data_IF_171447762128
#
_entry.id   IF_171447762128
#
_cell.length_a   1.000
_cell.length_b   1.000
_cell.length_c   1.000
_cell.angle_alpha   90.00
_cell.angle_beta   90.00
_cell.angle_gamma   90.00
#
_symmetry.space_group_name_H-M   'P 1'
#
loop_
_entity.id
_entity.type
_entity.pdbx_description
1 polymer ?
#
# COMPACT_ATOMS: atom_id res chain seq x y z
N UNK A 1 -10.20 14.79 -34.14
CA UNK A 1 -11.46 14.97 -33.33
C UNK A 1 -12.15 13.71 -32.40
N UNK A 2 -10.67 13.80 -30.94
CA UNK A 2 -11.42 13.37 -29.97
C UNK A 2 -12.54 12.46 -29.28
N UNK A 3 -13.25 11.58 -29.00
CA UNK A 3 -14.50 11.55 -29.19
C UNK A 3 -14.75 11.92 -27.59
N UNK A 4 -16.21 12.59 -27.48
CA UNK A 4 -16.58 12.96 -26.12
C UNK A 4 -16.41 11.87 -24.88
N UNK A 5 -15.98 12.18 -23.96
CA UNK A 5 -16.10 11.54 -22.55
C UNK A 5 -17.11 11.86 -21.81
N UNK A 6 -17.97 10.58 -22.45
CA UNK A 6 -19.34 10.61 -20.90
C UNK A 6 -18.84 10.35 -19.60
N UNK A 7 -18.74 11.04 -18.84
CA UNK A 7 -18.54 10.90 -17.31
C UNK A 7 -20.31 10.93 -16.86
N UNK A 8 -21.14 9.56 -15.90
CA UNK A 8 -21.26 9.44 -15.50
C UNK A 8 -21.69 8.91 -14.02
N UNK A 9 -22.00 10.21 -13.19
CA UNK A 9 -21.61 10.15 -11.49
C UNK A 9 -22.90 9.54 -11.05
N UNK A 10 -22.44 8.16 -10.39
CA UNK A 10 -23.89 7.49 -9.92
C UNK A 10 -23.72 8.07 -8.29
N UNK A 11 -24.45 8.40 -7.99
CA UNK A 11 -25.06 8.77 -6.26
C UNK A 11 -25.87 8.11 -5.78
N UNK A 12 -25.37 6.69 -5.20
CA UNK A 12 -25.98 5.69 -4.58
C UNK A 12 -27.34 5.98 -3.58
N UNK A 13 -27.25 7.56 -3.03
CA UNK A 13 -28.19 7.81 -2.01
C UNK A 13 -29.23 8.14 -2.03
N UNK A 14 -29.39 8.56 -3.59
CA UNK A 14 -30.28 9.13 -4.45
C UNK A 14 -31.57 8.02 -5.22
N UNK A 15 -31.73 6.56 -5.12
CA UNK A 15 -32.09 5.89 -5.84
C UNK A 15 -32.59 4.92 -4.76
N UNK A 16 -34.24 5.19 -3.87
CA UNK A 16 -34.90 4.34 -3.91
C UNK A 16 -35.35 3.60 -4.66
N UNK A 17 -34.76 1.90 -4.22
CA UNK A 17 -35.19 0.86 -5.28
C UNK A 17 -36.81 0.70 -5.30
N UNK A 18 -37.57 0.41 -6.14
CA UNK A 18 -39.20 0.08 -6.64
C UNK A 18 -39.12 -0.92 -7.77
N UNK A 19 -39.81 -1.93 -7.51
CA UNK A 19 -39.98 -2.63 -8.85
C UNK A 19 -39.03 -3.99 -9.04
N UNK A 20 -39.69 -4.99 -9.31
CA UNK A 20 -41.35 -5.93 -9.10
C UNK A 20 -40.65 -7.58 -9.15
N UNK A 21 -40.75 -7.99 -8.28
CA UNK A 21 -41.21 -9.72 -8.53
C UNK A 21 -42.41 -10.08 -10.19
N UNK A 22 -41.64 -11.22 -10.59
CA UNK A 22 -42.24 -12.34 -10.96
C UNK A 22 -41.49 -12.74 -11.83
N UNK A 23 -41.69 -14.42 -11.87
CA UNK A 23 -41.72 -15.77 -13.10
C UNK A 23 -40.46 -15.20 -14.10
N UNK A 24 -40.04 -16.45 -14.43
CA UNK A 24 -40.35 -18.00 -15.04
C UNK A 24 -39.05 -18.56 -14.64
N UNK A 25 -38.93 -19.68 -14.76
CA UNK A 25 -37.92 -20.98 -14.82
C UNK A 25 -37.50 -21.50 -15.90
N UNK A 26 -35.93 -21.95 -16.39
CA UNK A 26 -35.74 -22.61 -17.27
C UNK A 26 -34.07 -22.74 -18.17
N UNK A 27 -33.20 -23.29 -17.29
CA UNK A 27 -32.51 -24.32 -17.51
C UNK A 27 -31.05 -24.02 -18.36
N UNK A 28 -29.82 -24.86 -18.32
CA UNK A 28 -28.87 -24.15 -18.40
C UNK A 28 -28.07 -24.67 -20.10
N UNK A 29 -26.18 -24.71 -19.99
CA UNK A 29 -25.78 -24.70 -21.04
C UNK A 29 -26.04 -25.73 -21.50
N UNK A 30 -26.50 -25.27 -23.13
CA UNK A 30 -26.89 -23.91 -23.95
C UNK A 30 -27.08 -23.45 -23.36
N UNK A 31 -25.72 -21.86 -22.75
CA UNK A 31 -26.34 -21.52 -21.85
C UNK A 31 -27.03 -20.11 -22.20
N UNK A 32 -28.27 -20.42 -22.23
CA UNK A 32 -28.97 -18.88 -22.33
C UNK A 32 -28.23 -17.96 -22.19
N UNK A 33 -28.47 -16.56 -22.99
CA UNK A 33 -27.02 -15.63 -22.21
C UNK A 33 -27.89 -15.57 -21.18
N UNK A 34 -26.64 -14.99 -20.08
CA UNK A 34 -26.80 -15.18 -18.43
C UNK A 34 -28.19 -13.91 -18.69
N UNK A 35 -29.11 -14.35 -17.72
CA UNK A 35 -29.99 -13.31 -17.32
C UNK A 35 -29.37 -11.79 -16.32
N UNK A 36 -29.68 -11.04 -16.71
CA UNK A 36 -29.14 -9.99 -15.72
C UNK A 36 -29.51 -10.54 -14.14
N UNK A 37 -30.42 -11.16 -13.85
CA UNK A 37 -30.67 -11.55 -12.46
C UNK A 37 -29.71 -13.23 -11.87
N UNK A 38 -29.52 -13.58 -13.38
CA UNK A 38 -28.39 -14.77 -12.78
C UNK A 38 -27.11 -14.24 -12.32
N UNK A 39 -26.72 -13.39 -13.67
CA UNK A 39 -25.61 -12.50 -13.33
C UNK A 39 -25.21 -11.74 -11.28
N UNK A 40 -26.33 -10.91 -11.30
CA UNK A 40 -26.21 -10.16 -9.97
C UNK A 40 -26.45 -11.10 -9.40
N UNK A 41 -27.01 -12.22 -9.36
CA UNK A 41 -26.69 -13.16 -7.92
C UNK A 41 -25.78 -13.69 -7.86
N UNK A 42 -25.05 -13.99 -8.93
CA UNK A 42 -23.74 -14.69 -8.72
C UNK A 42 -22.62 -13.89 -8.28
N UNK A 43 -22.68 -12.81 -8.71
CA UNK A 43 -22.30 -11.22 -8.22
C UNK A 43 -22.02 -11.85 -6.63
N UNK A 44 -23.33 -11.31 -6.21
CA UNK A 44 -24.05 -11.26 -4.67
C UNK A 44 -23.45 -12.41 -4.14
N UNK A 45 -23.09 -13.64 -4.34
CA UNK A 45 -22.27 -14.56 -3.73
C UNK A 45 -20.97 -14.44 -4.20
N UNK A 46 -20.53 -14.32 -5.07
CA UNK A 46 -19.10 -14.92 -5.53
C UNK A 46 -17.83 -13.52 -4.80
N UNK A 47 -18.33 -12.10 -4.81
CA UNK A 47 -17.83 -11.01 -4.83
C UNK A 47 -17.41 -10.45 -3.14
N UNK A 48 -18.50 -11.80 -2.18
CA UNK A 48 -18.35 -11.64 -0.95
C UNK A 48 -16.89 -12.56 -0.37
N UNK A 49 -16.11 -13.43 -0.93
CA UNK A 49 -15.42 -14.45 -0.82
C UNK A 49 -14.01 -13.94 -0.95
N UNK A 50 -13.95 -12.82 -1.04
CA UNK A 50 -12.73 -11.67 -1.25
C UNK A 50 -12.51 -10.36 -0.47
N UNK A 51 -11.57 -9.67 -0.06
CA UNK A 51 -11.22 -8.80 0.44
C UNK A 51 -10.31 -7.88 -0.18
N UNK A 52 -9.64 -8.52 -1.28
CA UNK A 52 -8.11 -8.02 -2.15
C UNK A 52 -9.58 -7.76 -3.31
N UNK A 53 -8.76 -6.22 -3.25
CA UNK A 53 -9.06 -5.23 -4.14
C UNK A 53 -9.56 -5.82 -5.53
N UNK A 54 -7.80 -6.29 -6.34
CA UNK A 54 -7.66 -7.03 -7.64
C UNK A 54 -8.81 -8.30 -7.75
N UNK A 55 -8.72 -8.99 -7.10
CA UNK A 55 -9.67 -10.50 -7.08
C UNK A 55 -10.86 -10.28 -7.11
N UNK A 56 -11.50 -9.21 -6.11
CA UNK A 56 -13.31 -8.84 -6.47
C UNK A 56 -13.12 -7.82 -8.00
N UNK A 57 -12.14 -6.58 -7.99
CA UNK A 57 -12.53 -6.41 -9.19
C UNK A 57 -12.62 -7.46 -11.19
N UNK A 58 -11.93 -8.66 -10.26
CA UNK A 58 -11.23 -9.52 -11.37
C UNK A 58 -12.32 -10.33 -11.52
N UNK A 59 -12.86 -11.11 -10.75
CA UNK A 59 -13.87 -11.73 -10.34
C UNK A 59 -15.90 -11.05 -11.21
N UNK A 60 -15.52 -9.92 -10.70
CA UNK A 60 -16.90 -8.88 -11.39
C UNK A 60 -16.45 -9.00 -12.56
N UNK A 61 -15.28 -8.46 -13.23
CA UNK A 61 -15.27 -7.96 -14.59
C UNK A 61 -15.60 -9.82 -15.29
N UNK A 62 -15.02 -10.80 -14.73
CA UNK A 62 -15.61 -12.51 -15.20
C UNK A 62 -16.76 -12.41 -15.44
N UNK A 63 -17.58 -12.46 -14.39
CA UNK A 63 -18.73 -12.95 -14.33
C UNK A 63 -19.64 -11.80 -15.54
N UNK A 64 -19.82 -10.27 -15.18
CA UNK A 64 -20.07 -9.37 -16.68
C UNK A 64 -20.32 -9.68 -17.66
N UNK A 65 -18.72 -10.21 -18.19
CA UNK A 65 -19.06 -10.43 -19.23
C UNK A 65 -19.59 -11.82 -19.88
N UNK A 66 -19.97 -12.57 -19.06
CA UNK A 66 -21.21 -13.63 -19.30
C UNK A 66 -22.50 -13.07 -20.14
N UNK A 67 -22.79 -11.80 -19.59
CA UNK A 67 -23.68 -10.86 -19.89
C UNK A 67 -23.50 -10.07 -21.42
N UNK A 68 -22.86 -9.26 -21.00
CA UNK A 68 -21.79 -7.88 -21.48
C UNK A 68 -20.28 -8.02 -22.23
N UNK A 69 -20.04 -8.11 -23.78
CA UNK A 69 -18.82 -8.80 -24.14
C UNK A 69 -17.97 -7.50 -24.35
N UNK A 70 -17.38 -7.24 -22.63
CA UNK A 70 -16.72 -6.39 -22.25
C UNK A 70 -15.71 -6.44 -22.79
N UNK A 71 -14.14 -6.06 -23.22
CA UNK A 71 -12.78 -5.99 -23.47
C UNK A 71 -12.04 -5.75 -22.41
N UNK A 72 -12.20 -4.18 -21.72
CA UNK A 72 -11.40 -3.95 -20.70
C UNK A 72 -12.35 -3.43 -19.61
N UNK A 73 -11.67 -3.58 -18.42
CA UNK A 73 -11.99 -2.57 -17.24
C UNK A 73 -10.84 -2.14 -16.43
N UNK A 74 -11.10 -1.02 -16.33
CA UNK A 74 -10.00 0.07 -15.30
C UNK A 74 -10.82 0.87 -14.14
N UNK A 75 -9.99 0.56 -13.40
CA UNK A 75 -10.43 0.87 -11.57
C UNK A 75 -9.37 2.06 -10.95
N UNK A 76 -9.75 2.97 -10.97
CA UNK A 76 -8.58 4.22 -10.15
C UNK A 76 -8.99 4.89 -8.96
N UNK A 77 -8.40 4.69 -7.74
CA UNK A 77 -8.89 5.24 -6.76
C UNK A 77 -7.16 6.16 -6.43
N UNK A 78 -7.39 7.41 -6.72
CA UNK A 78 -6.42 8.70 -6.34
C UNK A 78 -6.08 8.40 -4.80
N UNK A 79 -7.03 8.64 -4.07
CA UNK A 79 -7.03 8.54 -2.59
C UNK A 79 -6.36 7.32 -1.63
N UNK A 80 -6.23 5.90 -2.61
CA UNK A 80 -5.57 5.18 -1.65
C UNK A 80 -4.48 4.74 -3.27
N UNK A 81 -3.97 5.41 -3.92
CA UNK A 81 -2.72 4.85 -5.09
C UNK A 81 -2.97 4.02 -5.66
N UNK A 82 -4.35 3.81 -6.14
CA UNK A 82 -4.67 2.37 -6.66
C UNK A 82 -4.79 2.60 -7.91
N UNK A 83 -4.59 1.69 -9.22
CA UNK A 83 -4.58 1.80 -10.21
C UNK A 83 -4.34 0.52 -10.62
N UNK A 84 -5.83 -0.42 -11.17
CA UNK A 84 -5.72 -2.23 -11.88
C UNK A 84 -6.45 -1.76 -13.32
N UNK A 85 -6.01 -3.09 -14.02
CA UNK A 85 -6.39 -2.68 -15.37
C UNK A 85 -6.79 -4.26 -15.86
N UNK A 86 -7.56 -4.23 -16.17
CA UNK A 86 -8.11 -5.64 -16.70
C UNK A 86 -8.38 -5.70 -18.25
N UNK A 87 -8.03 -6.91 -19.31
CA UNK A 87 -8.20 -7.23 -20.45
C UNK A 87 -7.83 -6.17 -20.88
N UNK A 88 -8.15 -5.62 -22.49
CA UNK A 88 -7.32 -5.26 -23.83
C UNK A 88 -8.26 -3.53 -23.76
N UNK A 89 -7.68 -2.93 -24.44
CA UNK A 89 -7.62 -1.74 -24.80
C UNK A 89 -8.96 -1.50 -25.78
N UNK A 90 -9.92 -1.21 -25.72
CA UNK A 90 -11.09 -1.21 -26.75
C UNK A 90 -11.54 0.86 -27.19
N UNK A 91 -11.98 1.03 -28.14
CA UNK A 91 -12.51 1.98 -28.87
C UNK A 91 -13.55 2.96 -27.90
N UNK A 92 -14.60 1.74 -27.59
CA UNK A 92 -15.68 2.63 -26.89
C UNK A 92 -15.60 2.19 -25.32
N UNK A 93 -16.09 3.16 -24.69
CA UNK A 93 -16.16 2.96 -23.23
C UNK A 93 -17.17 3.81 -22.44
N UNK A 94 -17.48 3.53 -21.38
CA UNK A 94 -18.82 3.77 -20.10
C UNK A 94 -17.12 4.44 -19.08
N UNK A 95 -17.84 5.29 -18.17
CA UNK A 95 -16.99 5.67 -17.04
C UNK A 95 -17.98 6.42 -15.91
N UNK A 96 -17.73 5.24 -14.43
CA UNK A 96 -18.69 5.47 -13.90
C UNK A 96 -17.96 6.06 -12.57
N UNK A 97 -18.26 7.02 -11.86
CA UNK A 97 -17.72 7.61 -10.27
C UNK A 97 -18.62 6.81 -9.60
N UNK A 98 -17.90 6.30 -8.41
CA UNK A 98 -18.69 5.39 -7.31
C UNK A 98 -18.87 6.06 -6.35
N UNK A 99 -19.47 6.45 -5.83
CA UNK A 99 -19.80 7.48 -4.23
C UNK A 99 -21.14 6.48 -3.60
N UNK A 100 -20.95 6.68 -2.49
CA UNK A 100 -20.98 5.96 -1.35
C UNK A 100 -21.41 6.73 0.21
N UNK A 101 -22.65 7.17 0.71
CA UNK A 101 -22.62 8.08 1.74
C UNK A 101 -21.73 9.08 1.97
N UNK A 102 -21.19 9.64 0.92
CA UNK A 102 -20.46 11.38 0.71
C UNK A 102 -19.02 10.43 0.29
N UNK A 103 -18.67 9.24 0.61
CA UNK A 103 -17.38 8.65 0.29
C UNK A 103 -16.82 8.58 -0.91
N UNK A 104 -16.13 8.83 -1.82
CA UNK A 104 -15.24 8.43 -2.88
C UNK A 104 -14.72 7.08 -3.19
N UNK A 105 -15.58 5.96 -3.73
CA UNK A 105 -15.00 4.84 -3.73
C UNK A 105 -13.64 4.70 -4.97
N UNK A 106 -13.88 5.48 -5.50
CA UNK A 106 -13.18 5.17 -7.06
C UNK A 106 -13.75 5.69 -8.50
N UNK A 107 -13.12 5.82 -9.57
CA UNK A 107 -13.66 5.57 -11.12
C UNK A 107 -13.71 4.05 -11.39
N UNK A 108 -14.72 4.18 -11.97
CA UNK A 108 -14.98 2.30 -13.02
C UNK A 108 -14.92 2.53 -14.48
N UNK A 109 -13.79 2.32 -15.31
CA UNK A 109 -13.96 2.33 -16.69
C UNK A 109 -14.28 0.98 -17.39
N UNK A 110 -15.32 0.95 -18.31
CA UNK A 110 -15.19 0.21 -18.86
C UNK A 110 -14.86 0.42 -20.73
N UNK A 111 -14.23 -0.98 -21.51
CA UNK A 111 -14.00 -0.42 -22.81
C UNK A 111 -14.79 -1.77 -23.47
N UNK A 112 -15.15 -1.43 -24.67
CA UNK A 112 -15.60 -2.36 -25.90
C UNK A 112 -15.30 -1.92 -27.32
N UNK A 113 -15.22 -2.97 -27.94
CA UNK A 113 -15.26 -2.71 -29.65
C UNK A 113 -16.57 -2.03 -30.16
N UNK A 114 -17.46 -1.72 -29.53
CA UNK A 114 -18.72 -1.53 -29.94
C UNK A 114 -19.30 -0.48 -29.05
N UNK A 115 -20.04 0.32 -29.45
CA UNK A 115 -20.57 1.37 -28.79
C UNK A 115 -21.68 1.07 -28.01
N UNK A 116 -22.17 1.29 -26.53
CA UNK A 116 -22.78 1.17 -25.46
C UNK A 116 -24.56 1.48 -25.98
N UNK A 117 -25.59 0.66 -25.86
CA UNK A 117 -26.51 1.38 -25.66
C UNK A 117 -27.44 1.50 -24.38
N UNK A 118 -28.50 2.24 -24.18
CA UNK A 118 -29.30 1.79 -23.49
C UNK A 118 -28.98 1.50 -22.47
N UNK A 119 -29.90 0.14 -22.77
CA UNK A 119 -30.57 -0.67 -22.50
C UNK A 119 -29.16 -1.88 -21.28
N UNK A 120 -28.37 -1.76 -22.26
CA UNK A 120 -26.81 -2.25 -21.92
C UNK A 120 -25.72 -1.03 -20.63
N UNK A 121 -26.25 0.06 -21.32
CA UNK A 121 -25.55 1.16 -20.36
C UNK A 121 -26.27 0.92 -18.49
N UNK A 122 -27.56 0.72 -18.38
CA UNK A 122 -29.05 -0.07 -17.21
C UNK A 122 -28.54 -0.74 -16.40
N UNK A 123 -28.04 -1.74 -17.62
CA UNK A 123 -27.33 -3.47 -16.83
C UNK A 123 -26.09 -3.44 -16.29
N UNK A 124 -25.00 -2.65 -17.03
CA UNK A 124 -23.87 -2.40 -16.09
C UNK A 124 -24.23 -1.21 -14.96
N UNK A 125 -25.10 -0.69 -14.61
CA UNK A 125 -25.15 0.20 -14.02
C UNK A 125 -26.09 -0.96 -12.64
N UNK A 126 -27.15 -1.44 -13.20
CA UNK A 126 -27.34 -2.58 -12.14
C UNK A 126 -26.49 -3.14 -11.37
N UNK A 127 -25.72 -4.32 -12.51
CA UNK A 127 -24.46 -4.62 -11.88
C UNK A 127 -23.10 -3.97 -10.90
N UNK A 128 -22.73 -2.89 -10.89
CA UNK A 128 -21.98 -2.03 -10.43
C UNK A 128 -22.85 -1.74 -9.21
N UNK A 129 -24.02 -1.66 -9.09
CA UNK A 129 -25.00 -1.79 -7.08
C UNK A 129 -23.86 -2.83 -6.64
N UNK A 130 -24.04 -4.60 -7.49
CA UNK A 130 -23.54 -5.78 -6.45
C UNK A 130 -22.45 -5.40 -6.14
N UNK A 131 -20.98 -4.50 -6.88
CA UNK A 131 -19.72 -4.10 -7.28
C UNK A 131 -19.53 -3.50 -5.67
N UNK A 132 -20.38 -2.65 -5.16
CA UNK A 132 -20.40 -1.42 -4.62
C UNK A 132 -20.13 -1.44 -3.36
N UNK A 133 -20.74 -2.35 -2.01
CA UNK A 133 -20.40 -2.83 -0.75
C UNK A 133 -19.09 -3.46 -1.02
N UNK A 134 -19.14 -4.72 -1.58
CA UNK A 134 -17.60 -5.33 -1.68
C UNK A 134 -16.68 -4.73 -2.04
N UNK A 135 -16.44 -3.38 -2.69
CA UNK A 135 -15.30 -3.10 -2.98
C UNK A 135 -15.07 -2.09 -2.20
N UNK A 136 -16.32 -1.61 -1.19
CA UNK A 136 -15.99 -0.57 0.00
C UNK A 136 -15.61 -1.70 1.17
N UNK A 137 -16.15 -2.53 1.58
CA UNK A 137 -15.76 -3.69 2.84
C UNK A 137 -14.15 -3.86 2.25
N UNK A 138 -13.54 -4.07 1.08
CA UNK A 138 -12.27 -4.56 0.44
C UNK A 138 -11.29 -3.19 0.36
N UNK A 139 -11.42 -1.75 0.02
CA UNK A 139 -11.14 -0.53 0.52
C UNK A 139 -11.22 -0.72 2.06
N UNK A 140 -12.10 -0.61 2.75
CA UNK A 140 -11.99 -0.33 4.35
C UNK A 140 -10.58 -1.43 4.99
N UNK A 141 -10.71 -2.48 4.50
CA UNK A 141 -10.27 -3.45 4.80
C UNK A 141 -8.88 -3.37 4.79
N UNK A 142 -8.20 -3.10 3.73
CA UNK A 142 -7.28 -2.52 3.13
C UNK A 142 -6.16 -1.28 3.70
N UNK A 143 -7.57 0.09 3.90
CA UNK A 143 -7.56 1.02 4.86
C UNK A 143 -6.99 0.97 6.41
N UNK A 144 -7.46 -0.78 7.00
CA UNK A 144 -7.39 -0.86 8.57
C UNK A 144 -6.16 -1.77 8.29
N UNK A 145 -5.95 -2.43 7.14
CA UNK A 145 -4.11 -2.99 7.19
C UNK A 145 -3.21 -2.26 6.73
N UNK A 146 -3.71 -1.15 6.46
CA UNK A 146 -2.48 -0.15 6.53
C UNK A 146 -2.30 0.73 7.54
N UNK A 147 -3.56 0.93 7.94
CA UNK A 147 -3.32 1.75 9.68
C UNK A 147 -2.59 0.57 10.60
N UNK A 148 -3.26 -0.83 10.39
CA UNK A 148 -2.30 -1.43 11.67
C UNK A 148 -0.77 -1.81 11.02
N UNK A 149 -0.36 -2.35 9.93
CA UNK A 149 0.99 -1.92 9.72
C UNK A 149 1.68 -0.79 9.96
N UNK A 150 1.52 0.21 10.33
CA UNK A 150 2.29 1.47 10.21
C UNK A 150 2.33 2.23 11.43
N UNK A 151 3.44 2.50 12.04
CA UNK A 151 3.43 3.73 13.08
C UNK A 151 2.62 4.83 13.21
N UNK A 152 1.85 4.72 14.10
CA UNK A 152 1.03 5.96 14.12
C UNK A 152 1.80 7.82 14.32
N UNK A 153 3.02 7.51 15.14
CA UNK A 153 3.27 8.72 15.33
C UNK A 153 4.66 8.70 13.99
N UNK A 154 4.79 8.44 13.15
CA UNK A 154 6.45 8.13 12.37
C UNK A 154 5.74 8.26 10.89
N UNK A 155 4.53 7.36 11.01
CA UNK A 155 4.16 6.76 9.71
C UNK A 155 4.95 5.82 8.91
N UNK A 156 6.03 5.63 9.25
CA UNK A 156 7.28 4.07 8.43
C UNK A 156 6.12 2.95 9.13
N UNK A 157 6.95 1.66 8.86
CA UNK A 157 5.62 0.79 8.60
C UNK A 157 6.59 0.48 10.50
N UNK A 158 5.41 -0.53 11.28
CA UNK A 158 5.99 -0.79 12.58
C UNK A 158 6.42 -2.00 12.96
N UNK A 159 6.81 -2.70 13.86
CA UNK A 159 7.34 -4.12 14.04
C UNK A 159 6.91 -5.20 13.51
N UNK A 160 5.19 -4.99 13.08
CA UNK A 160 4.58 -6.21 12.39
C UNK A 160 4.66 -6.14 11.04
N UNK A 161 4.93 -5.09 10.08
CA UNK A 161 5.38 -4.80 8.98
C UNK A 161 6.75 -5.15 8.48
N UNK A 162 7.49 -4.70 9.64
CA UNK A 162 9.17 -4.76 9.76
C UNK A 162 8.96 -6.85 9.11
N UNK A 163 8.82 -7.20 9.88
CA UNK A 163 8.91 -8.53 10.51
C UNK A 163 8.42 -9.29 9.42
N UNK A 164 7.38 -9.20 8.34
CA UNK A 164 6.13 -9.79 7.51
C UNK A 164 7.39 -9.22 6.30
N UNK A 165 8.15 -7.68 5.91
CA UNK A 165 9.17 -7.25 4.91
C UNK A 165 10.66 -8.08 5.00
N UNK A 166 10.82 -8.54 5.90
CA UNK A 166 12.05 -9.22 6.10
C UNK A 166 11.96 -10.60 6.10
N UNK A 167 11.13 -11.19 6.77
CA UNK A 167 10.74 -12.63 5.62
C UNK A 167 10.64 -12.64 4.20
N UNK A 168 9.63 -11.84 3.66
CA UNK A 168 9.36 -11.69 2.10
C UNK A 168 10.94 -11.01 1.49
N UNK A 169 11.89 -10.55 1.99
CA UNK A 169 12.49 -9.71 1.18
C UNK A 169 13.98 -11.05 1.14
N UNK A 170 14.46 -11.75 2.27
CA UNK A 170 15.28 -12.51 2.40
C UNK A 170 14.91 -13.55 1.64
N UNK A 171 13.51 -14.26 1.15
CA UNK A 171 13.42 -15.22 0.72
C UNK A 171 13.86 -14.65 -0.79
N UNK A 172 13.02 -13.85 -1.27
CA UNK A 172 13.73 -13.19 -2.78
C UNK A 172 14.89 -13.02 -3.05
N UNK A 173 15.75 -12.21 -1.95
CA UNK A 173 17.03 -12.18 -1.64
C UNK A 173 18.03 -13.69 -2.12
N UNK A 174 17.71 -14.37 -1.46
CA UNK A 174 18.14 -15.81 -1.99
C UNK A 174 18.02 -16.50 -3.37
N UNK A 175 16.17 -16.18 -3.67
CA UNK A 175 15.91 -16.40 -4.95
C UNK A 175 17.09 -16.21 -5.91
N UNK A 176 17.07 -14.87 -6.29
CA UNK A 176 17.19 -13.70 -6.54
C UNK A 176 18.84 -13.78 -6.97
N UNK A 177 19.19 -14.19 -5.83
CA UNK A 177 21.00 -14.33 -5.76
C UNK A 177 21.23 -12.85 -6.02
N UNK A 178 20.76 -11.61 -5.05
CA UNK A 178 20.78 -10.34 -5.03
C UNK A 178 20.89 -10.27 -3.52
N UNK A 179 22.42 -9.11 -3.32
CA UNK A 179 22.42 -9.10 -2.18
C UNK A 179 21.52 -8.20 -1.35
N UNK A 180 21.18 -7.91 0.02
CA UNK A 180 20.17 -7.68 0.97
C UNK A 180 20.96 -7.13 2.09
N UNK A 181 20.56 -6.03 2.44
CA UNK A 181 21.23 -5.61 3.59
C UNK A 181 19.85 -4.64 4.38
N UNK A 182 20.41 -4.53 5.62
CA UNK A 182 19.70 -4.20 7.11
C UNK A 182 20.42 -2.72 7.31
N UNK A 183 20.27 -1.47 7.76
CA UNK A 183 20.47 -0.53 8.97
C UNK A 183 19.80 -0.66 10.19
N UNK A 184 20.62 -0.56 10.92
CA UNK A 184 19.61 -0.73 12.54
C UNK A 184 19.67 0.77 13.16
N UNK A 185 18.81 1.69 13.21
CA UNK A 185 19.24 3.44 13.56
C UNK A 185 19.07 3.09 15.08
N UNK A 186 19.57 4.34 16.22
CA UNK A 186 18.72 4.85 17.38
C UNK A 186 19.23 6.23 17.62
N UNK A 187 18.81 7.52 17.84
CA UNK A 187 18.52 8.34 18.29
C UNK A 187 19.56 8.53 19.48
N UNK A 188 20.84 9.12 19.27
CA UNK A 188 21.49 9.21 20.02
C UNK A 188 21.04 10.14 21.09
N UNK A 189 21.20 9.67 22.55
CA UNK A 189 20.52 10.63 24.12
C UNK A 189 19.30 11.19 24.16
N UNK A 190 17.95 10.41 22.95
CA UNK A 190 16.92 10.83 22.59
C UNK A 190 16.04 10.82 24.23
N UNK A 191 16.50 9.80 25.06
CA UNK A 191 16.28 9.70 26.32
C UNK A 191 16.43 11.38 27.54
N UNK A 192 17.83 12.21 26.76
CA UNK A 192 17.70 13.06 27.50
C UNK A 192 16.78 14.45 26.37
N UNK A 193 16.85 14.44 25.35
CA UNK A 193 15.66 15.33 24.79
C UNK A 193 14.38 15.06 25.52
N UNK A 194 13.34 14.05 25.57
CA UNK A 194 12.53 13.78 26.43
C UNK A 194 12.25 14.38 28.01
N UNK A 195 13.66 14.29 28.10
CA UNK A 195 13.63 14.72 29.92
C UNK A 195 13.52 16.09 30.43
N UNK A 196 14.68 16.53 28.92
CA UNK A 196 14.84 17.86 29.11
C UNK A 196 13.46 19.19 28.54
N UNK A 197 12.92 18.21 27.48
CA UNK A 197 11.98 19.06 26.87
C UNK A 197 10.93 18.40 26.26
N UNK A 198 10.43 17.52 27.40
CA UNK A 198 9.34 17.21 27.24
C UNK A 198 8.98 15.98 26.35
N UNK A 199 8.12 14.70 26.19
CA UNK A 199 7.89 14.18 25.51
C UNK A 199 7.31 14.71 23.58
N UNK A 200 6.54 15.83 23.95
CA UNK A 200 5.78 15.89 22.91
C UNK A 200 7.37 16.60 21.81
N UNK A 201 7.83 17.19 22.32
CA UNK A 201 9.01 17.39 21.68
C UNK A 201 9.82 16.56 20.98
N UNK A 202 10.06 14.90 21.89
CA UNK A 202 10.81 13.62 21.44
C UNK A 202 10.04 13.05 20.34
N UNK A 203 8.80 13.62 20.16
CA UNK A 203 7.93 12.64 19.06
C UNK A 203 8.19 13.85 17.86
N UNK A 204 8.11 15.20 18.43
CA UNK A 204 8.63 15.94 17.17
C UNK A 204 10.14 15.32 16.56
N UNK A 205 11.28 15.41 17.35
CA UNK A 205 12.31 14.42 16.97
C UNK A 205 12.05 13.64 16.24
N UNK A 206 10.96 12.53 17.10
CA UNK A 206 10.59 11.04 15.70
C UNK A 206 10.50 11.37 14.56
N UNK A 207 9.03 12.29 14.55
CA UNK A 207 8.58 12.82 13.19
C UNK A 207 9.97 13.21 12.45
N UNK A 208 10.39 14.29 12.71
CA UNK A 208 11.44 15.08 11.79
C UNK A 208 12.87 14.25 11.22
N UNK A 209 12.97 12.96 12.03
CA UNK A 209 13.98 12.16 11.95
C UNK A 209 13.15 10.84 10.76
N UNK A 210 12.14 10.57 10.96
CA UNK A 210 11.48 9.41 10.09
C UNK A 210 11.19 9.95 8.84
N UNK A 211 10.86 11.83 8.43
CA UNK A 211 10.67 12.40 7.39
C UNK A 211 12.41 12.39 6.67
N UNK A 212 13.40 12.74 7.74
CA UNK A 212 14.32 12.79 6.75
C UNK A 212 15.04 11.65 6.03
N UNK A 213 15.30 10.29 7.07
CA UNK A 213 15.07 8.91 6.86
C UNK A 213 14.48 8.25 5.69
N UNK A 214 13.26 8.72 5.69
CA UNK A 214 12.73 8.10 4.31
C UNK A 214 12.65 9.33 2.74
N UNK A 215 12.94 10.73 2.98
CA UNK A 215 13.50 11.05 1.95
C UNK A 215 14.89 11.23 1.57
N UNK A 216 15.82 10.58 2.18
CA UNK A 216 16.88 10.10 1.75
C UNK A 216 17.12 8.27 0.94
N UNK A 217 15.98 7.50 1.32
CA UNK A 217 15.87 6.24 0.67
C UNK A 217 15.05 6.23 -0.64
N UNK A 218 15.23 5.17 -1.20
CA UNK A 218 14.86 4.95 -2.53
C UNK A 218 13.31 4.69 -2.38
N UNK A 219 12.40 4.50 -3.36
CA UNK A 219 10.98 3.81 -3.07
C UNK A 219 10.63 2.32 -2.87
N UNK A 220 12.30 1.88 -3.37
CA UNK A 220 12.14 0.25 -3.21
C UNK A 220 12.38 0.08 -2.06
N UNK A 221 13.22 1.23 -1.23
CA UNK A 221 14.10 0.74 0.40
C UNK A 221 12.76 1.07 1.48
N UNK A 222 13.23 0.67 1.99
CA UNK A 222 11.71 0.22 3.51
C UNK A 222 12.02 0.55 4.73
N UNK A 223 11.62 1.64 5.06
CA UNK A 223 12.13 1.93 7.05
C UNK A 223 10.45 1.74 7.97
N UNK A 224 11.33 1.49 9.04
CA UNK A 224 10.27 0.55 10.16
C UNK A 224 10.70 1.33 11.28
N UNK A 225 9.66 1.52 12.11
CA UNK A 225 10.28 2.14 13.87
C UNK A 225 9.77 0.28 14.13
N UNK A 226 11.23 -0.03 14.80
CA UNK A 226 11.41 -0.57 15.30
C UNK A 226 11.26 -0.94 17.34
N UNK A 227 11.64 0.26 17.41
CA UNK A 227 11.41 0.35 19.02
C UNK A 227 10.64 1.75 19.81
N UNK A 228 10.72 2.04 20.78
CA UNK A 228 11.08 3.77 21.23
C UNK A 228 11.69 4.40 19.92
N UNK A 229 13.05 4.50 19.78
CA UNK A 229 13.89 5.89 19.49
C UNK A 229 14.69 5.34 18.49
N UNK A 230 13.96 3.44 17.71
CA UNK A 230 14.96 2.59 16.89
C UNK A 230 14.32 2.77 15.91
N UNK A 231 14.62 2.67 14.40
CA UNK A 231 14.57 1.97 13.39
C UNK A 231 14.91 1.49 12.68
N UNK A 232 14.59 0.74 11.59
CA UNK A 232 15.30 -0.48 11.01
C UNK A 232 14.79 0.24 9.41
N UNK A 233 15.88 0.16 8.63
CA UNK A 233 15.71 0.48 7.20
C UNK A 233 16.15 -0.84 6.50
N UNK A 234 15.62 -1.34 5.43
CA UNK A 234 15.73 -2.79 5.06
C UNK A 234 15.93 -2.48 3.33
N UNK A 235 16.99 -2.80 2.89
CA UNK A 235 17.58 -2.47 1.31
C UNK A 235 18.19 -3.07 0.42
N UNK A 236 16.90 -3.25 -0.40
CA UNK A 236 16.80 -4.53 -0.93
C UNK A 236 17.69 -4.04 -2.77
N UNK A 237 18.33 -5.54 -3.02
CA UNK A 237 19.56 -4.99 -3.77
C UNK A 237 20.38 -4.09 -3.45
N UNK A 238 20.89 -3.84 -2.33
CA UNK A 238 21.91 -3.55 -2.05
C UNK A 238 23.29 -4.09 -1.24
N UNK A 239 24.20 -4.25 -1.84
CA UNK A 239 26.04 -4.70 -1.01
C UNK A 239 26.07 -4.06 -0.27
N UNK A 240 26.97 -4.35 1.02
CA UNK A 240 27.38 -3.65 2.03
C UNK A 240 28.45 -2.65 1.75
N UNK A 241 28.49 -2.36 0.74
CA UNK A 241 29.14 -0.80 0.22
C UNK A 241 29.02 0.37 0.35
N UNK A 242 27.37 -0.47 -0.78
CA UNK A 242 26.53 0.90 -1.03
C UNK A 242 25.28 0.94 -0.17
N UNK A 243 25.18 0.12 1.12
CA UNK A 243 24.77 0.03 2.21
C UNK A 243 25.16 0.80 3.56
N UNK A 244 26.92 0.69 3.40
CA UNK A 244 27.50 1.98 4.57
C UNK A 244 27.33 3.11 3.37
N UNK A 245 27.06 3.78 2.28
CA UNK A 245 26.81 5.05 1.95
C UNK A 245 25.62 5.41 2.28
N UNK A 246 24.61 4.53 2.12
CA UNK A 246 23.18 5.10 2.67
C UNK A 246 23.03 5.40 3.98
N UNK A 247 24.15 4.88 4.87
CA UNK A 247 24.09 4.98 6.26
C UNK A 247 24.83 6.44 6.67
N UNK A 248 25.66 6.28 6.11
CA UNK A 248 26.19 7.96 6.40
C UNK A 248 26.01 8.72 5.75
N UNK A 249 24.96 8.60 4.38
CA UNK A 249 24.11 9.64 3.89
C UNK A 249 22.78 9.85 4.82
N UNK A 250 22.01 9.11 5.77
CA UNK A 250 21.57 8.89 6.43
C UNK A 250 21.55 9.50 8.02
N UNK A 251 23.02 9.51 8.66
CA UNK A 251 23.50 10.09 9.49
C UNK A 251 24.24 11.49 9.63
N UNK A 252 24.21 12.02 8.01
CA UNK A 252 24.54 12.92 7.65
C UNK A 252 22.95 13.70 7.81
N UNK A 253 22.33 13.50 7.18
CA UNK A 253 20.97 13.94 7.07
C UNK A 253 20.32 13.93 8.11
N UNK A 254 20.54 13.63 9.23
CA UNK A 254 19.71 13.54 10.22
C UNK A 254 20.78 14.73 11.24
N UNK A 255 21.91 14.68 11.15
CA UNK A 255 22.76 15.42 11.55
C UNK A 255 22.86 17.43 11.30
N UNK A 256 22.54 17.38 9.99
CA UNK A 256 21.98 18.59 9.26
C UNK A 256 20.37 18.83 9.39
N UNK A 257 19.73 18.24 9.89
CA UNK A 257 18.40 19.12 10.86
C UNK A 257 18.44 19.68 11.43
N UNK A 258 17.25 21.23 10.92
CA UNK A 258 17.16 22.17 11.49
C UNK A 258 15.79 21.88 12.60
N UNK A 259 16.55 21.36 13.58
CA UNK A 259 15.30 20.96 14.90
C UNK A 259 15.45 22.05 15.79
N UNK A 260 14.32 22.77 16.19
CA UNK A 260 14.55 23.88 17.41
C UNK A 260 13.89 23.22 17.87
N UNK A 261 13.69 23.66 19.77
CA UNK A 261 12.74 23.65 20.61
C UNK A 261 12.58 25.11 21.17
N UNK A 262 11.34 25.67 21.26
CA UNK A 262 11.31 26.92 21.50
C UNK A 262 11.98 28.06 21.09
N UNK A 263 12.44 27.82 19.67
CA UNK A 263 13.31 28.82 18.92
C UNK A 263 14.68 28.51 19.09
N UNK A 264 15.20 27.54 19.96
CA UNK A 264 16.98 26.81 20.45
C UNK A 264 16.76 25.87 19.72
N UNK A 265 18.00 25.77 18.47
CA UNK A 265 18.77 24.48 18.01
C UNK A 265 18.52 23.74 19.28
N UNK A 266 18.19 22.21 18.83
CA UNK A 266 18.84 21.00 19.46
C UNK A 266 19.35 20.30 18.66
N UNK A 267 20.84 19.79 18.40
CA UNK A 267 21.09 18.77 17.79
C UNK A 267 20.77 17.78 17.67
N UNK A 268 20.11 16.78 17.03
CA UNK A 268 20.17 15.43 16.78
C UNK A 268 21.49 14.93 16.23
N UNK A 269 21.31 13.13 16.45
CA UNK A 269 22.85 12.70 15.65
C UNK A 269 22.01 10.96 16.02
N UNK A 270 21.96 10.17 15.41
CA UNK A 270 22.05 8.92 14.85
C UNK A 270 22.90 7.76 15.46
N UNK A 271 23.32 7.10 15.55
CA UNK A 271 23.93 6.29 15.21
C UNK A 271 23.72 4.68 14.96
N UNK A 272 24.47 4.04 13.73
CA UNK A 272 23.64 3.22 12.82
C UNK A 272 24.83 2.10 13.45
N UNK A 273 24.02 0.71 12.75
CA UNK A 273 24.38 -0.69 12.20
C UNK A 273 24.03 -1.17 11.11
N UNK A 274 25.28 -1.64 10.63
CA UNK A 274 24.85 -2.17 9.14
C UNK A 274 25.36 -3.51 9.13
N UNK A 275 24.32 -4.44 8.41
CA UNK A 275 24.93 -6.06 8.09
C UNK A 275 24.00 -6.32 6.59
N UNK A 276 24.87 -7.06 5.85
CA UNK A 276 24.91 -7.71 4.63
C UNK A 276 23.98 -8.57 5.04
N UNK A 277 23.06 -9.37 4.27
CA UNK A 277 22.54 -10.69 4.35
C UNK A 277 23.56 -11.71 3.56
N UNK A 278 24.26 -12.97 4.36
CA UNK A 278 24.84 -13.26 3.92
C UNK A 278 24.38 -14.92 3.40
N UNK A 279 25.09 -16.03 2.88
CA UNK A 279 24.12 -17.19 2.06
C UNK A 279 23.92 -18.09 3.01
N UNK A 280 22.75 -18.36 3.03
CA UNK A 280 22.08 -19.50 3.76
C UNK A 280 21.89 -18.86 5.71
N UNK A 281 21.73 -17.28 5.47
CA UNK A 281 21.83 -17.09 6.94
C UNK A 281 20.60 -16.90 7.76
N UNK A 282 19.95 -16.81 8.89
CA UNK A 282 18.85 -16.55 9.44
C UNK A 282 18.86 -15.21 9.36
N UNK A 283 17.24 -14.78 9.62
CA UNK A 283 17.00 -13.46 9.50
C UNK A 283 17.42 -13.20 10.89
N UNK A 284 17.07 -13.44 12.19
CA UNK A 284 17.74 -13.42 13.33
C UNK A 284 19.12 -13.16 13.80
N UNK A 285 19.59 -13.62 12.75
CA UNK A 285 21.25 -13.76 12.35
C UNK A 285 21.68 -12.67 11.83
N UNK A 286 21.14 -11.86 11.04
CA UNK A 286 21.35 -10.87 10.10
C UNK A 286 21.09 -9.71 11.00
N UNK A 287 19.52 -9.77 11.63
CA UNK A 287 19.49 -8.55 12.77
C UNK A 287 20.36 -8.59 13.72
N UNK A 288 20.60 -10.09 14.57
CA UNK A 288 21.84 -9.73 15.71
C UNK A 288 23.28 -8.87 15.22
N UNK A 289 23.60 -8.89 13.99
CA UNK A 289 25.27 -8.51 13.48
C UNK A 289 24.38 -7.10 13.17
N UNK A 290 23.52 -6.64 12.73
CA UNK A 290 23.20 -5.37 12.63
C UNK A 290 23.05 -4.73 13.92
N UNK A 291 22.89 -5.48 14.83
CA UNK A 291 22.41 -5.19 16.14
C UNK A 291 23.93 -4.62 17.43
N UNK A 292 24.71 -5.64 17.00
CA UNK A 292 25.96 -5.71 17.54
C UNK A 292 26.71 -4.56 16.71
N UNK A 293 26.73 -4.14 15.68
CA UNK A 293 27.74 -2.99 14.56
C UNK A 293 26.71 -1.85 15.38
N UNK A 294 25.36 -1.63 15.87
CA UNK A 294 25.22 -0.28 16.14
C UNK A 294 25.12 0.03 17.62
N UNK A 295 25.82 -1.12 18.37
CA UNK A 295 25.91 -1.21 19.82
C UNK A 295 27.41 -1.08 19.81
N UNK A 296 28.39 -1.42 19.21
CA UNK A 296 29.82 -0.54 18.75
C UNK A 296 29.59 0.99 18.39
N UNK A 297 29.51 0.98 17.23
CA UNK A 297 28.92 2.77 17.06
C UNK A 297 28.64 3.50 18.15
N UNK A 298 27.57 3.22 19.05
CA UNK A 298 27.16 3.19 20.36
C UNK A 298 28.52 3.34 21.25
N UNK A 299 29.34 2.64 21.49
CA UNK A 299 30.34 2.37 22.06
C UNK A 299 31.46 3.46 21.86
N UNK A 300 31.92 3.07 20.51
CA UNK A 300 32.78 3.88 20.00
C UNK A 300 32.30 5.57 19.82
N UNK A 301 31.49 6.51 20.43
CA UNK A 301 31.23 7.22 20.64
C UNK A 301 30.12 8.28 20.13
N UNK A 302 29.11 7.40 19.63
CA UNK A 302 27.91 7.85 18.99
C UNK A 302 27.74 8.13 17.34
N UNK A 303 26.88 8.82 16.90
CA UNK A 303 26.99 10.09 15.94
C UNK A 303 28.20 9.23 14.56
N UNK A 304 27.70 7.46 14.63
CA UNK A 304 28.50 6.95 13.28
C UNK A 304 28.05 5.66 12.72
N UNK A 305 28.50 5.29 11.95
CA UNK A 305 28.28 3.93 11.46
C UNK A 305 28.74 2.66 11.98
N UNK A 306 28.89 1.53 12.10
CA UNK A 306 29.38 0.25 12.31
C UNK A 306 28.95 -0.82 11.24
N UNK A 307 29.81 -1.42 10.48
CA UNK A 307 29.22 -2.57 9.45
C UNK A 307 29.77 -3.29 10.45
N UNK A 308 28.96 -4.99 10.29
CA UNK A 308 29.15 -6.21 10.72
C UNK A 308 29.32 -6.87 8.97
N UNK A 309 30.51 -7.23 9.26
CA UNK A 309 30.84 -8.58 8.03
C UNK A 309 30.07 -9.56 8.15
#
# INVERSE_FOLDING_TARGET
MAPPKQSNTIDFDTAKLQRLSQGESGRPRGRRPASLTDVRRQLAVQLQTSLEIERVLGLFFQEIQALLPLDYLSYQNGSADLRLEFGEAASHGATYNLNHAGEYLGELAFRRRRPFDETELGQLESLIASLLYPLRNALLYRAAIQAALRDALTGTGNRIAMDQALGREVELARRSLQPLSVLMLDLDHFKRINDQYGHSHGDEALRCVARAIKASLRNVDMVFRFGGEEFLVLLSNTPSSSAAQVGERLRHAIQELDFAVDGKPVPLSVSLGCATLIAGERVDDLLHRADAALYAAKRDGRNRLACAG
#
